data_IF_104743836068
#
_entry.id   IF_104743836068
#
_cell.length_a   1.000
_cell.length_b   1.000
_cell.length_c   1.000
_cell.angle_alpha   90.00
_cell.angle_beta   90.00
_cell.angle_gamma   90.00
#
_symmetry.space_group_name_H-M   'P 1'
#
loop_
_entity.id
_entity.type
_entity.pdbx_description
1 polymer ?
#
# COMPACT_ATOMS: atom_id res chain seq x y z
N UNK A 1 27.38 17.50 -15.38
CA UNK A 1 26.35 16.54 -14.65
C UNK A 1 27.10 16.67 -12.85
N UNK A 2 28.05 17.17 -12.53
CA UNK A 2 28.27 18.14 -10.92
C UNK A 2 27.42 19.61 -10.88
N UNK A 3 27.00 19.86 -12.17
CA UNK A 3 26.87 21.83 -11.94
C UNK A 3 24.81 21.38 -11.91
N UNK A 4 24.86 20.23 -12.04
CA UNK A 4 23.18 19.87 -12.32
C UNK A 4 23.03 18.94 -11.11
N UNK A 5 23.62 18.19 -10.68
CA UNK A 5 23.69 17.83 -8.83
C UNK A 5 23.52 18.76 -7.90
N UNK A 6 24.41 19.84 -8.10
CA UNK A 6 24.42 21.16 -7.20
C UNK A 6 23.09 21.91 -7.49
N UNK A 7 22.59 21.69 -8.20
CA UNK A 7 21.02 22.79 -8.39
C UNK A 7 20.33 22.14 -7.88
N UNK A 8 20.09 20.25 -7.65
CA UNK A 8 18.98 20.27 -6.82
C UNK A 8 19.38 19.75 -5.41
N UNK A 9 20.42 19.72 -5.05
CA UNK A 9 20.89 19.32 -3.74
C UNK A 9 19.90 20.20 -2.33
N UNK A 10 19.23 21.71 -2.93
CA UNK A 10 18.52 22.71 -2.46
C UNK A 10 17.42 22.14 -2.28
N UNK A 11 16.93 20.73 -3.27
CA UNK A 11 15.63 20.18 -2.42
C UNK A 11 15.43 19.12 -1.93
N UNK A 12 16.70 18.42 -1.31
CA UNK A 12 16.83 17.63 -0.64
C UNK A 12 15.62 17.74 0.57
N UNK A 13 15.82 18.49 1.43
CA UNK A 13 15.15 18.95 2.84
C UNK A 13 13.86 18.45 2.03
N UNK A 14 12.95 19.14 1.12
CA UNK A 14 11.65 18.68 0.59
C UNK A 14 11.36 17.42 0.65
N UNK A 15 12.24 17.22 0.00
CA UNK A 15 11.88 15.29 -0.62
C UNK A 15 12.15 14.79 0.74
N UNK A 16 12.99 14.99 1.88
CA UNK A 16 12.78 14.37 3.25
C UNK A 16 11.19 14.61 4.06
N UNK A 17 10.94 15.69 3.85
CA UNK A 17 9.25 16.39 3.94
C UNK A 17 8.28 15.22 3.72
N UNK A 18 8.13 15.42 1.82
CA UNK A 18 7.56 14.40 1.05
C UNK A 18 7.93 12.88 1.81
N UNK A 19 8.73 12.28 2.16
CA UNK A 19 9.28 10.48 2.57
C UNK A 19 8.07 10.69 3.91
N UNK A 20 8.39 11.81 4.46
CA UNK A 20 8.04 12.13 6.27
C UNK A 20 6.74 11.47 6.28
N UNK A 21 6.19 11.67 4.80
CA UNK A 21 4.23 12.00 4.69
C UNK A 21 4.19 10.56 4.81
N UNK A 22 5.00 10.18 3.67
CA UNK A 22 4.90 8.21 3.92
C UNK A 22 5.22 7.95 5.01
N UNK A 23 6.34 8.20 5.96
CA UNK A 23 5.96 7.51 7.56
C UNK A 23 4.96 7.75 8.47
N UNK A 24 4.44 9.01 8.17
CA UNK A 24 3.22 9.13 8.71
C UNK A 24 2.05 8.03 8.28
N UNK A 25 2.00 8.04 7.05
CA UNK A 25 1.07 7.08 6.19
C UNK A 25 1.51 5.84 6.56
N UNK A 26 2.88 5.28 6.87
CA UNK A 26 2.88 4.29 7.26
C UNK A 26 2.29 3.82 9.00
N UNK A 27 2.03 4.70 9.55
CA UNK A 27 1.42 4.66 10.87
C UNK A 27 0.04 4.16 10.64
N UNK A 28 -0.58 5.44 10.04
CA UNK A 28 -1.93 5.36 9.54
C UNK A 28 -2.60 4.30 9.09
N UNK A 29 -2.19 3.54 7.58
CA UNK A 29 -2.61 2.44 7.15
C UNK A 29 -2.47 1.45 7.91
N UNK A 30 -1.06 1.16 8.97
CA UNK A 30 -0.46 -0.15 10.16
C UNK A 30 -2.03 0.04 11.34
N UNK A 31 -2.59 1.18 11.43
CA UNK A 31 -3.19 1.23 13.12
C UNK A 31 -4.33 0.93 12.94
N UNK A 32 -5.36 0.70 11.75
CA UNK A 32 -6.73 -0.26 11.59
C UNK A 32 -6.08 -1.43 11.49
N UNK A 33 -5.13 -1.81 11.83
CA UNK A 33 -4.75 -3.50 11.12
C UNK A 33 -4.71 -3.88 13.28
N UNK A 34 -3.91 -2.84 13.74
CA UNK A 34 -3.76 -3.81 14.89
C UNK A 34 -5.26 -4.10 15.97
N UNK A 35 -5.09 -5.14 16.64
CA UNK A 35 -6.11 -5.61 16.86
C UNK A 35 -6.93 -5.06 18.52
N UNK A 36 -6.03 -4.03 19.60
CA UNK A 36 -6.10 -3.38 20.14
C UNK A 36 -7.00 -2.16 19.96
N UNK A 37 -6.49 -1.60 18.41
CA UNK A 37 -6.91 -0.70 17.65
C UNK A 37 -8.22 -0.80 17.10
N UNK A 38 -8.82 -1.93 16.43
CA UNK A 38 -10.37 -2.53 16.55
C UNK A 38 -11.59 -2.74 17.30
N UNK A 39 -10.83 -3.15 18.69
CA UNK A 39 -11.44 -3.68 19.52
C UNK A 39 -11.92 -1.81 20.23
N UNK A 40 -11.27 -0.98 20.39
CA UNK A 40 -11.36 0.12 21.00
C UNK A 40 -12.42 0.99 19.74
N UNK A 41 -12.56 0.85 18.68
CA UNK A 41 -13.04 1.61 17.56
C UNK A 41 -14.37 0.61 17.41
N UNK A 42 -14.84 -0.47 17.78
CA UNK A 42 -15.83 -1.08 18.07
C UNK A 42 -16.33 -0.61 19.31
N UNK A 43 -15.92 -0.80 20.65
CA UNK A 43 -16.21 -0.26 21.33
C UNK A 43 -16.97 1.11 21.68
N UNK A 44 -15.87 1.99 20.61
CA UNK A 44 -16.81 3.68 20.48
C UNK A 44 -17.78 3.54 19.86
N UNK A 45 -18.39 2.59 19.12
CA UNK A 45 -19.53 2.22 18.04
C UNK A 45 -20.89 2.02 18.83
N UNK A 46 -20.00 1.31 20.14
CA UNK A 46 -21.40 0.60 20.54
C UNK A 46 -21.35 -0.78 20.31
N UNK A 47 -20.34 -1.92 19.55
CA UNK A 47 -21.12 -2.85 19.03
C UNK A 47 -20.49 -4.22 20.55
N UNK A 48 -20.21 -4.88 19.77
CA UNK A 48 -19.77 -6.00 20.58
C UNK A 48 -18.54 -6.80 19.66
N UNK A 49 -17.53 -6.37 20.66
CA UNK A 49 -15.91 -6.86 20.03
C UNK A 49 -15.64 -8.14 19.45
N UNK A 50 -16.98 -9.20 19.82
CA UNK A 50 -16.86 -10.71 19.19
C UNK A 50 -17.61 -10.71 17.83
N UNK A 51 -18.46 -10.15 17.54
CA UNK A 51 -19.10 -9.96 16.41
C UNK A 51 -18.75 -9.00 15.38
N UNK A 52 -18.83 -7.93 15.86
CA UNK A 52 -19.04 -6.65 14.89
C UNK A 52 -17.47 -6.22 14.70
N UNK A 53 -16.32 -7.10 15.19
CA UNK A 53 -14.85 -6.52 15.01
C UNK A 53 -14.77 -6.44 13.75
N UNK A 54 -15.41 -7.72 12.43
CA UNK A 54 -15.18 -7.15 11.21
C UNK A 54 -15.73 -6.09 10.20
N UNK A 55 -16.11 -5.69 11.11
CA UNK A 55 -17.12 -4.27 10.62
C UNK A 55 -15.61 -3.07 10.15
N UNK A 56 -14.46 -3.41 11.10
CA UNK A 56 -12.69 -2.31 10.79
C UNK A 56 -12.66 -3.04 9.55
N UNK A 57 -12.81 -4.32 9.12
CA UNK A 57 -12.20 -4.72 7.64
C UNK A 57 -12.96 -3.99 6.40
N UNK A 58 -14.53 -3.91 6.86
CA UNK A 58 -15.29 -3.13 6.14
C UNK A 58 -15.24 -1.26 6.07
N UNK A 59 -14.76 -0.78 7.09
CA UNK A 59 -14.24 0.72 7.32
C UNK A 59 -12.67 0.45 6.08
N UNK A 60 -11.96 -0.42 6.71
CA UNK A 60 -10.91 -0.31 5.44
C UNK A 60 -11.16 -0.57 4.61
N UNK A 61 -11.62 -1.32 3.68
CA UNK A 61 -12.70 -1.64 2.04
C UNK A 61 -12.88 0.19 1.83
N UNK A 62 -13.69 0.69 2.27
CA UNK A 62 -13.87 2.13 2.12
C UNK A 62 -12.57 3.01 1.05
N UNK A 63 -11.60 2.79 2.10
CA UNK A 63 -10.36 3.73 1.06
C UNK A 63 -9.81 2.87 0.00
N UNK A 64 -10.44 1.45 -0.04
CA UNK A 64 -9.91 1.23 -1.62
C UNK A 64 -11.07 1.56 -2.79
N UNK A 65 -12.24 1.67 -2.50
CA UNK A 65 -13.46 2.39 -2.97
C UNK A 65 -13.05 4.19 -3.64
N UNK A 66 -12.42 5.07 -2.38
CA UNK A 66 -12.06 6.41 -2.19
C UNK A 66 -10.69 6.45 -3.38
N UNK A 67 -10.01 5.59 -3.44
CA UNK A 67 -8.73 5.45 -4.23
C UNK A 67 -9.44 5.11 -5.37
N UNK A 68 -10.35 4.06 -6.02
CA UNK A 68 -10.87 4.10 -7.18
C UNK A 68 -11.53 5.00 -7.63
N UNK A 69 -12.37 5.90 -6.77
CA UNK A 69 -12.67 6.98 -7.53
C UNK A 69 -12.08 8.04 -8.21
N UNK A 70 -10.90 8.35 -6.99
CA UNK A 70 -9.89 9.32 -7.50
C UNK A 70 -8.96 9.46 -8.59
N UNK A 71 -8.04 8.17 -8.01
CA UNK A 71 -7.25 7.76 -8.86
C UNK A 71 -7.05 8.20 -10.42
N UNK A 72 -7.72 8.19 -11.19
CA UNK A 72 -8.47 8.64 -12.81
C UNK A 72 -8.21 10.17 -12.64
N UNK A 73 -8.63 10.84 -11.85
CA UNK A 73 -8.89 12.17 -11.42
C UNK A 73 -7.08 12.92 -10.82
N UNK A 74 -6.29 12.08 -10.04
CA UNK A 74 -4.99 12.74 -9.70
C UNK A 74 -4.12 13.28 -10.26
N UNK A 75 -4.17 12.25 -11.12
CA UNK A 75 -2.96 12.46 -12.19
C UNK A 75 -2.75 14.17 -12.73
N UNK A 76 -4.12 13.99 -13.78
CA UNK A 76 -4.05 15.03 -14.36
C UNK A 76 -4.43 16.18 -13.40
N UNK A 77 -4.91 16.35 -12.23
CA UNK A 77 -5.15 17.32 -11.31
C UNK A 77 -3.97 17.72 -10.75
N UNK A 78 -3.24 17.07 -10.82
CA UNK A 78 -1.35 16.98 -10.24
C UNK A 78 -1.16 18.13 -11.63
N UNK A 79 -1.03 17.79 -12.62
CA UNK A 79 -0.30 18.18 -13.97
C UNK A 79 -1.13 19.25 -13.89
N UNK A 80 -2.32 19.87 -13.23
CA UNK A 80 -2.53 21.18 -14.03
C UNK A 80 -2.37 22.40 -12.56
N UNK A 81 -2.57 21.99 -11.09
CA UNK A 81 -2.36 22.58 -10.34
C UNK A 81 -1.14 22.70 -9.59
N UNK A 82 -0.77 21.66 -10.16
CA UNK A 82 0.88 21.64 -9.90
C UNK A 82 1.27 20.52 -8.65
N UNK A 83 2.17 19.93 -8.47
CA UNK A 83 2.64 18.94 -7.68
C UNK A 83 2.24 19.29 -6.23
N UNK A 84 3.07 20.32 -5.86
CA UNK A 84 2.60 20.39 -4.63
C UNK A 84 1.68 20.73 -3.79
N UNK A 85 0.81 21.21 -4.69
CA UNK A 85 -0.82 21.27 -4.41
C UNK A 85 -1.87 20.45 -4.04
N UNK A 86 -1.01 18.88 -5.30
CA UNK A 86 -1.74 17.95 -4.74
C UNK A 86 -1.27 17.10 -3.68
N UNK A 87 0.23 17.35 -3.28
CA UNK A 87 0.76 16.60 -2.08
C UNK A 87 0.27 17.29 -1.23
N UNK A 88 -0.01 18.78 -0.73
CA UNK A 88 -0.75 19.44 0.51
C UNK A 88 -1.70 19.13 0.64
N UNK A 89 -3.06 18.72 -0.30
CA UNK A 89 -4.16 18.04 -0.74
C UNK A 89 -4.05 16.84 0.34
N UNK A 90 -3.91 15.95 -0.46
CA UNK A 90 -3.40 14.54 -0.05
C UNK A 90 -3.18 14.48 1.46
N UNK A 91 -2.28 15.08 1.72
CA UNK A 91 -1.95 15.47 3.35
C UNK A 91 -2.88 16.16 4.46
N UNK A 92 -3.81 16.84 3.89
CA UNK A 92 -4.88 17.61 4.57
C UNK A 92 -6.21 16.50 4.36
N UNK A 93 -6.23 15.64 3.43
CA UNK A 93 -7.65 14.81 3.15
C UNK A 93 -6.96 13.51 4.26
N UNK A 94 -5.50 13.33 4.38
CA UNK A 94 -5.49 12.42 5.48
C UNK A 94 -5.83 12.90 6.82
N UNK A 95 -5.07 13.94 7.48
CA UNK A 95 -5.66 14.45 8.64
C UNK A 95 -6.54 14.66 8.94
N UNK A 96 -7.82 14.67 7.58
CA UNK A 96 -9.75 14.77 8.01
C UNK A 96 -9.93 13.57 8.08
N UNK A 97 -9.13 12.47 7.85
CA UNK A 97 -9.63 11.24 7.48
C UNK A 97 -9.16 10.70 9.02
N UNK A 98 -8.17 11.20 9.30
CA UNK A 98 -7.56 10.59 10.38
C UNK A 98 -8.45 10.75 11.77
N UNK A 99 -9.04 12.30 11.60
CA UNK A 99 -9.81 12.88 12.48
C UNK A 99 -11.12 12.43 12.75
N UNK A 100 -11.56 12.25 11.48
CA UNK A 100 -12.89 11.87 11.57
C UNK A 100 -12.99 10.20 12.16
N UNK A 101 -11.97 9.64 11.56
CA UNK A 101 -12.01 7.90 12.42
C UNK A 101 -11.75 7.98 13.86
N UNK A 102 -10.97 8.72 14.46
CA UNK A 102 -10.54 8.67 15.53
C UNK A 102 -11.60 9.14 16.69
N UNK A 103 -12.51 9.85 15.60
CA UNK A 103 -13.89 10.99 16.93
C UNK A 103 -15.51 10.10 16.39
N UNK A 104 -14.71 9.04 15.10
CA UNK A 104 -16.46 8.41 14.66
C UNK A 104 -17.20 7.71 15.94
N UNK A 105 -18.29 8.56 15.93
CA UNK A 105 -19.44 8.16 16.71
C UNK A 105 -19.84 6.69 16.40
N UNK A 106 -20.18 6.15 15.03
CA UNK A 106 -20.49 5.16 14.56
C UNK A 106 -19.59 4.68 13.01
N UNK A 107 -19.81 3.24 13.24
CA UNK A 107 -18.83 2.78 11.63
C UNK A 107 -19.05 3.53 10.36
N UNK A 108 -20.25 4.29 10.52
CA UNK A 108 -20.68 4.92 9.11
C UNK A 108 -19.99 6.23 8.92
N UNK A 109 -19.79 6.50 9.98
CA UNK A 109 -18.75 7.89 9.80
C UNK A 109 -17.14 7.57 9.68
N UNK A 110 -16.53 6.57 10.58
CA UNK A 110 -15.46 6.01 10.02
C UNK A 110 -15.48 5.36 8.36
N UNK A 111 -16.01 4.69 7.76
CA UNK A 111 -16.39 4.53 6.89
C UNK A 111 -16.10 5.45 5.70
N UNK A 112 -16.51 7.11 5.95
CA UNK A 112 -16.89 8.07 5.07
C UNK A 112 -15.08 8.85 5.06
N UNK A 113 -14.76 8.47 6.90
CA UNK A 113 -13.27 9.26 6.74
C UNK A 113 -12.01 8.47 6.16
N UNK A 114 -12.51 6.77 5.83
CA UNK A 114 -11.18 5.54 5.17
C UNK A 114 -11.87 5.89 3.81
N UNK A 115 -12.85 6.41 3.48
CA UNK A 115 -12.89 6.70 1.75
C UNK A 115 -12.29 7.83 1.44
N UNK A 116 -11.83 8.94 2.61
CA UNK A 116 -11.27 10.09 1.98
C UNK A 116 -9.93 10.05 2.34
N UNK A 117 -9.57 8.90 3.35
CA UNK A 117 -8.08 8.48 3.17
C UNK A 117 -7.33 8.07 1.56
N UNK A 118 -7.98 7.43 1.49
CA UNK A 118 -8.13 6.70 -0.05
C UNK A 118 -7.80 7.64 -1.21
N UNK A 119 -8.69 8.53 -1.30
CA UNK A 119 -9.20 9.65 -2.06
C UNK A 119 -7.88 10.29 -1.72
N UNK A 120 -7.21 10.74 -0.28
CA UNK A 120 -5.62 10.89 0.27
C UNK A 120 -4.89 10.26 -0.90
N UNK A 121 -4.86 9.31 -0.97
CA UNK A 121 -3.57 8.07 -0.86
C UNK A 121 -3.46 8.46 -2.79
N UNK A 122 -4.76 8.78 -3.58
CA UNK A 122 -4.11 8.94 -4.88
C UNK A 122 -3.46 10.05 -5.13
N UNK A 123 -3.70 11.36 -4.31
CA UNK A 123 -3.32 12.70 -4.69
C UNK A 123 -1.96 12.38 -3.89
N UNK A 124 -1.30 11.68 -2.92
CA UNK A 124 0.20 12.20 -3.05
C UNK A 124 0.62 11.02 -3.45
N UNK A 125 0.25 9.82 -3.85
CA UNK A 125 0.89 9.20 -4.90
C UNK A 125 1.20 9.65 -6.46
N UNK A 126 0.02 10.44 -6.53
CA UNK A 126 0.30 11.20 -7.58
C UNK A 126 1.19 12.42 -8.16
N UNK A 127 1.42 13.12 -6.65
CA UNK A 127 2.53 13.94 -6.61
C UNK A 127 3.48 13.77 -5.63
N UNK A 128 4.14 12.88 -4.82
CA UNK A 128 5.17 12.87 -4.28
C UNK A 128 5.70 11.80 -4.77
N UNK A 129 5.73 10.81 -5.68
CA UNK A 129 6.13 9.88 -6.37
C UNK A 129 7.06 10.88 -7.41
N UNK A 130 6.54 11.07 -8.03
CA UNK A 130 7.10 12.09 -9.34
C UNK A 130 7.87 13.32 -9.17
N UNK A 131 7.66 14.22 -8.20
CA UNK A 131 8.33 15.29 -7.40
C UNK A 131 9.93 14.77 -6.82
N UNK A 132 9.76 13.55 -6.23
CA UNK A 132 11.42 12.54 -5.44
C UNK A 132 11.82 12.38 -6.75
N UNK A 133 10.91 11.77 -7.67
CA UNK A 133 12.03 10.80 -9.00
C UNK A 133 12.78 12.25 -9.64
N UNK A 134 12.49 12.92 -9.58
CA UNK A 134 12.59 14.91 -9.91
C UNK A 134 13.89 15.20 -9.35
N UNK A 135 13.67 15.25 -8.01
CA UNK A 135 14.57 15.46 -6.93
C UNK A 135 15.64 14.38 -7.13
N UNK A 136 15.35 13.65 -6.90
CA UNK A 136 16.65 12.42 -7.16
C UNK A 136 17.30 11.86 -8.52
N UNK A 137 17.03 12.73 -8.89
CA UNK A 137 17.99 12.23 -10.48
C UNK A 137 18.74 11.96 -10.54
N UNK A 138 19.54 11.49 -11.57
CA UNK A 138 19.23 10.41 -12.16
C UNK A 138 18.46 8.71 -11.39
N UNK A 139 18.87 9.19 -10.13
CA UNK A 139 18.67 7.90 -9.26
C UNK A 139 17.46 7.55 -8.94
N UNK A 140 16.42 7.63 -9.59
CA UNK A 140 14.89 6.91 -9.57
C UNK A 140 14.54 6.05 -9.20
N UNK A 141 15.04 5.09 -9.21
CA UNK A 141 14.66 3.98 -8.47
C UNK A 141 14.78 4.26 -6.99
N UNK A 142 15.74 4.84 -6.66
CA UNK A 142 15.93 5.40 -5.44
C UNK A 142 14.73 5.95 -4.38
N UNK A 143 14.27 7.48 -5.48
CA UNK A 143 13.05 7.80 -5.35
C UNK A 143 12.17 6.78 -4.71
N UNK A 144 11.51 5.53 -5.59
CA UNK A 144 10.47 4.69 -5.10
C UNK A 144 10.58 4.01 -4.13
N UNK A 145 11.99 3.20 -4.04
CA UNK A 145 12.28 2.71 -3.36
C UNK A 145 12.04 3.14 -1.83
N UNK A 146 12.84 4.46 -1.62
CA UNK A 146 12.51 4.91 -0.47
C UNK A 146 11.35 4.66 0.83
N UNK A 147 9.84 5.45 -0.66
CA UNK A 147 8.72 5.48 -0.29
C UNK A 147 8.74 4.31 0.54
N UNK A 148 8.50 3.40 0.22
CA UNK A 148 8.00 1.78 0.71
C UNK A 148 8.86 1.97 2.14
N UNK A 149 10.17 2.23 2.27
CA UNK A 149 11.01 2.20 2.97
C UNK A 149 10.58 2.91 4.25
N UNK A 150 10.18 4.08 3.95
CA UNK A 150 9.45 5.23 4.97
C UNK A 150 7.89 4.51 5.64
N UNK A 151 7.01 3.95 4.71
CA UNK A 151 5.74 3.63 5.00
C UNK A 151 6.19 2.35 6.07
N UNK A 152 7.10 1.55 5.66
CA UNK A 152 7.41 0.11 6.44
C UNK A 152 8.38 0.55 8.02
N UNK A 153 8.99 1.75 7.88
CA UNK A 153 9.77 2.94 9.15
C UNK A 153 8.23 2.77 10.22
N UNK A 154 7.25 3.73 9.38
CA UNK A 154 6.06 4.29 10.22
C UNK A 154 5.50 2.73 10.70
N UNK A 155 5.08 1.75 9.91
CA UNK A 155 4.44 0.24 10.13
C UNK A 155 5.23 -0.51 11.70
N UNK A 156 6.82 -0.32 11.41
CA UNK A 156 7.85 -1.05 12.45
C UNK A 156 7.41 0.34 14.03
N UNK A 157 7.25 1.20 14.04
CA UNK A 157 7.07 1.96 15.08
C UNK A 157 5.53 2.36 15.99
N UNK A 158 5.35 2.03 14.53
CA UNK A 158 3.71 1.68 15.37
C UNK A 158 3.54 1.01 16.88
N UNK A 159 3.95 -0.15 16.85
CA UNK A 159 3.67 -0.84 18.46
C UNK A 159 4.58 -0.30 19.22
N UNK A 160 5.31 0.65 18.85
CA UNK A 160 5.97 1.03 19.96
C UNK A 160 4.99 2.27 20.69
N UNK A 161 4.48 2.89 19.91
CA UNK A 161 3.32 4.41 19.82
C UNK A 161 2.61 3.52 20.70
N UNK A 162 1.76 2.59 20.27
CA UNK A 162 0.77 1.43 20.98
C UNK A 162 1.17 1.46 22.11
N UNK A 163 2.31 0.71 22.21
CA UNK A 163 2.51 0.28 24.00
C UNK A 163 2.92 1.45 24.90
N UNK A 164 3.45 2.56 24.69
CA UNK A 164 3.65 4.06 24.91
C UNK A 164 2.07 4.09 25.62
N UNK A 165 0.85 4.43 24.41
CA UNK A 165 -0.33 4.74 24.95
C UNK A 165 -0.86 3.80 25.68
N UNK A 166 -0.95 2.56 25.86
CA UNK A 166 -1.81 1.89 26.70
C UNK A 166 -0.75 1.97 27.97
N UNK A 167 0.34 2.00 28.21
CA UNK A 167 0.65 2.28 29.84
C UNK A 167 0.67 3.76 30.08
N UNK A 168 0.52 4.82 29.60
CA UNK A 168 0.25 5.87 29.93
C UNK A 168 -1.37 6.20 29.65
N UNK A 169 -2.11 5.66 30.04
CA UNK A 169 -4.04 5.19 29.84
C UNK A 169 -4.33 6.42 28.98
N UNK A 170 -3.61 6.33 27.64
CA UNK A 170 -3.88 7.58 26.81
C UNK A 170 -4.95 6.51 25.89
N UNK A 171 -6.06 6.87 25.83
CA UNK A 171 -6.87 6.33 24.87
C UNK A 171 -6.80 6.13 23.57
N UNK A 172 -6.94 4.64 23.44
CA UNK A 172 -6.21 4.41 21.83
C UNK A 172 -7.03 4.80 20.92
N UNK A 173 -7.99 5.14 20.30
CA UNK A 173 -8.12 5.87 19.45
C UNK A 173 -7.84 7.21 18.92
N UNK A 174 -7.14 7.84 20.52
CA UNK A 174 -6.09 9.18 20.42
C UNK A 174 -4.65 9.02 19.74
N UNK A 175 -4.52 8.19 19.27
CA UNK A 175 -3.29 7.03 18.55
C UNK A 175 -3.50 7.53 16.89
N UNK A 176 -4.90 7.40 16.49
CA UNK A 176 -5.39 8.03 15.17
C UNK A 176 -5.50 9.74 15.13
N UNK A 177 -6.05 10.05 16.45
CA UNK A 177 -6.10 11.36 16.38
C UNK A 177 -4.51 12.28 15.77
N UNK A 178 -4.06 11.68 16.65
CA UNK A 178 -2.35 11.76 16.56
C UNK A 178 -1.70 12.03 15.47
N UNK A 179 -2.04 11.08 15.03
CA UNK A 179 -1.62 10.57 12.95
C UNK A 179 -2.45 11.92 12.38
N UNK A 180 -3.54 12.32 12.64
CA UNK A 180 -3.99 13.03 12.10
C UNK A 180 -3.04 14.60 11.92
N UNK A 181 -2.97 14.85 13.36
CA UNK A 181 -2.12 16.12 13.55
C UNK A 181 -0.71 16.07 12.79
N UNK A 182 0.15 14.70 12.91
CA UNK A 182 1.09 14.78 12.43
C UNK A 182 1.05 15.19 10.75
N UNK A 183 0.15 14.57 9.84
CA UNK A 183 -0.61 15.06 8.89
C UNK A 183 -0.41 16.13 8.38
N UNK A 184 -1.34 16.79 9.18
CA UNK A 184 -1.51 18.45 9.56
C UNK A 184 -0.05 19.21 9.56
N UNK A 185 1.44 18.81 10.52
CA UNK A 185 2.50 19.40 10.57
C UNK A 185 2.92 19.34 8.92
N UNK A 186 3.46 18.02 8.58
CA UNK A 186 3.36 17.57 7.43
C UNK A 186 3.42 18.58 6.19
N UNK A 187 1.80 18.55 6.57
CA UNK A 187 0.97 19.38 4.92
C UNK A 187 1.44 21.41 5.55
N UNK A 188 1.90 21.19 6.37
CA UNK A 188 2.32 22.97 6.69
C UNK A 188 3.88 22.87 6.17
N UNK A 189 4.38 22.13 6.30
CA UNK A 189 5.80 21.85 5.61
C UNK A 189 5.75 21.88 4.52
N UNK A 190 5.16 21.03 3.56
CA UNK A 190 5.06 21.07 2.43
C UNK A 190 4.85 22.11 1.88
N UNK A 191 3.86 23.20 2.39
CA UNK A 191 3.65 24.48 1.69
C UNK A 191 4.80 25.45 1.94
N UNK A 192 5.66 25.28 3.10
CA UNK A 192 6.66 25.88 3.18
C UNK A 192 7.81 25.71 2.08
N UNK A 193 7.86 24.27 1.85
CA UNK A 193 8.99 23.53 1.22
C UNK A 193 9.22 23.97 -0.47
N UNK A 194 10.23 24.45 -0.98
CA UNK A 194 10.49 24.27 -2.35
C UNK A 194 10.38 23.63 -2.72
N UNK A 195 9.64 23.51 -4.05
CA UNK A 195 9.28 22.35 -4.89
C UNK A 195 10.28 22.35 -6.14
N UNK A 196 10.65 22.06 -7.08
CA UNK A 196 10.88 22.20 -8.39
C UNK A 196 9.55 22.42 -9.23
N UNK A 197 9.74 23.55 -10.12
CA UNK A 197 8.66 23.39 -10.89
C UNK A 197 8.80 22.19 -11.99
N UNK A 198 7.42 21.67 -12.19
CA UNK A 198 7.51 20.76 -12.98
C UNK A 198 7.66 20.95 -14.45
N UNK A 199 8.39 20.07 -14.97
CA UNK A 199 8.50 20.94 -16.64
C UNK A 199 7.27 20.57 -17.63
N UNK A 200 6.83 21.71 -17.89
CA UNK A 200 5.27 20.79 -18.80
C UNK A 200 6.04 20.23 -19.82
N UNK A 201 5.81 19.07 -20.07
CA UNK A 201 5.89 18.49 -21.33
C UNK A 201 4.73 18.41 -22.12
N UNK A 202 5.35 20.17 -22.94
CA UNK A 202 3.37 20.32 -24.04
C UNK A 202 2.84 19.27 -24.65
N UNK A 203 2.55 17.97 -24.35
CA UNK A 203 2.13 16.80 -25.27
C UNK A 203 0.87 17.21 -23.99
N UNK A 204 -0.56 17.20 -24.83
CA UNK A 204 -1.41 16.98 -24.61
C UNK A 204 -2.26 15.40 -23.89
N UNK A 205 -2.03 15.27 -22.74
CA UNK A 205 -2.50 13.94 -22.01
C UNK A 205 -3.55 13.49 -22.50
N UNK A 206 -3.66 12.57 -23.72
CA UNK A 206 -4.71 11.93 -24.47
C UNK A 206 -5.44 11.06 -23.14
N UNK A 207 -6.66 10.93 -22.85
CA UNK A 207 -7.49 10.67 -21.99
C UNK A 207 -7.12 8.73 -21.65
N UNK A 208 -7.06 8.47 -20.76
CA UNK A 208 -7.08 6.64 -20.88
C UNK A 208 -7.73 6.04 -21.78
N UNK A 209 -8.84 6.07 -21.78
CA UNK A 209 -9.94 5.75 -22.69
C UNK A 209 -9.22 5.71 -24.73
N UNK A 210 -8.29 6.89 -24.64
CA UNK A 210 -8.48 7.34 -26.13
C UNK A 210 -6.66 6.43 -26.12
N UNK A 211 -6.06 6.55 -25.25
CA UNK A 211 -4.53 5.77 -25.37
C UNK A 211 -4.82 4.15 -25.16
N UNK A 212 -5.91 3.79 -24.85
CA UNK A 212 -6.60 2.28 -24.68
C UNK A 212 -6.78 1.50 -26.17
N UNK A 213 -7.08 2.27 -26.94
CA UNK A 213 -8.17 2.32 -28.35
C UNK A 213 -6.67 1.71 -29.40
N UNK A 214 -6.93 0.93 -29.39
CA UNK A 214 -5.77 0.09 -30.30
C UNK A 214 -4.69 -0.80 -29.51
N UNK A 215 -4.98 -0.29 -28.57
CA UNK A 215 -3.67 -1.59 -27.59
C UNK A 215 -4.13 -2.80 -27.31
N UNK A 216 -3.49 -3.90 -27.83
CA UNK A 216 -3.72 -5.23 -27.49
C UNK A 216 -3.27 -5.64 -26.59
N UNK A 217 -4.35 -6.48 -26.06
CA UNK A 217 -3.81 -6.92 -24.61
C UNK A 217 -3.71 -8.29 -24.97
N UNK A 218 -2.43 -9.07 -24.63
CA UNK A 218 -2.53 -10.46 -24.73
C UNK A 218 -3.27 -10.93 -23.03
N UNK A 219 -3.20 -12.31 -23.27
CA UNK A 219 -3.68 -12.78 -21.83
C UNK A 219 -3.06 -13.12 -21.04
N UNK A 220 -1.45 -12.76 -21.17
CA UNK A 220 -0.34 -12.59 -20.39
C UNK A 220 -0.49 -11.14 -19.52
N UNK A 221 -0.63 -10.17 -20.78
CA UNK A 221 -0.70 -8.65 -19.95
C UNK A 221 -2.19 -8.93 -19.12
N UNK A 222 -3.54 -9.15 -18.91
CA UNK A 222 -3.95 -9.39 -18.41
C UNK A 222 -3.93 -10.48 -16.87
N UNK A 223 -3.17 -11.28 -17.32
CA UNK A 223 -2.33 -12.31 -15.90
C UNK A 223 -1.71 -11.28 -15.03
N UNK A 224 -0.53 -10.62 -15.87
CA UNK A 224 0.27 -9.58 -15.34
C UNK A 224 -0.40 -8.40 -13.76
N UNK A 225 -1.63 -7.72 -14.92
CA UNK A 225 -2.63 -7.09 -14.27
C UNK A 225 -3.78 -7.85 -12.88
N UNK A 226 -3.96 -8.86 -12.90
CA UNK A 226 -4.36 -9.75 -11.79
C UNK A 226 -3.64 -10.39 -11.42
N UNK A 227 -2.56 -10.65 -11.30
CA UNK A 227 -1.47 -10.39 -10.30
C UNK A 227 -1.55 -8.92 -9.02
N UNK A 228 -1.83 -7.71 -9.78
CA UNK A 228 -1.65 -6.49 -9.07
C UNK A 228 -2.96 -6.74 -8.19
N UNK A 229 -4.21 -7.40 -8.40
CA UNK A 229 -5.41 -7.78 -7.79
C UNK A 229 -5.00 -8.42 -6.59
N UNK A 230 -4.14 -9.69 -7.28
CA UNK A 230 -3.90 -11.09 -5.84
C UNK A 230 -2.93 -10.69 -4.91
N UNK A 231 -2.09 -9.71 -5.54
CA UNK A 231 -0.91 -9.48 -4.50
C UNK A 231 -1.54 -8.79 -3.36
N UNK A 232 -2.33 -7.51 -3.74
CA UNK A 232 -2.72 -7.14 -3.13
C UNK A 232 -3.71 -7.28 -2.09
N UNK A 233 -5.09 -8.06 -2.74
CA UNK A 233 -5.21 -9.38 -1.57
C UNK A 233 -4.34 -9.79 -0.59
N UNK A 234 -3.34 -10.37 -0.75
CA UNK A 234 -2.44 -11.40 0.05
C UNK A 234 -2.25 -10.49 0.71
N UNK A 235 -1.48 -9.26 0.57
CA UNK A 235 -0.37 -8.52 1.63
C UNK A 235 -1.64 -7.46 2.48
N UNK A 236 -2.89 -6.80 1.57
CA UNK A 236 -3.93 -6.06 3.06
C UNK A 236 -4.86 -7.30 3.53
N UNK A 237 -5.51 -8.19 3.42
CA UNK A 237 -5.66 -9.47 4.18
C UNK A 237 -4.78 -9.16 5.57
N UNK A 238 -3.35 -9.39 4.86
CA UNK A 238 -2.41 -10.07 6.11
C UNK A 238 -2.31 -8.62 7.21
N UNK A 239 -2.56 -7.65 6.49
CA UNK A 239 -2.02 -6.51 7.12
C UNK A 239 -3.14 -5.68 8.33
N UNK A 240 -4.66 -6.24 7.60
CA UNK A 240 -5.34 -6.06 8.26
C UNK A 240 -6.50 -6.94 9.12
N UNK A 241 -6.10 -8.21 8.63
CA UNK A 241 -6.80 -9.39 9.37
C UNK A 241 -5.74 -10.44 10.40
N UNK A 242 -4.97 -10.65 10.01
CA UNK A 242 -4.03 -11.32 10.84
C UNK A 242 -3.64 -11.22 12.33
N UNK A 243 -3.87 -10.16 12.50
CA UNK A 243 -3.76 -10.02 14.23
C UNK A 243 -5.03 -10.66 15.39
N UNK A 244 -6.24 -10.58 14.02
CA UNK A 244 -7.53 -10.86 14.99
C UNK A 244 -7.12 -12.59 14.78
N UNK A 245 -6.75 -13.18 13.70
CA UNK A 245 -6.68 -14.89 13.24
C UNK A 245 -6.03 -15.06 14.57
N UNK A 246 -4.09 -14.17 14.58
CA UNK A 246 -3.53 -14.57 16.25
C UNK A 246 -4.09 -14.56 17.11
N UNK A 247 -5.09 -13.53 17.68
CA UNK A 247 -6.32 -13.35 19.14
C UNK A 247 -6.70 -14.42 18.83
N UNK A 248 -7.83 -14.80 18.02
CA UNK A 248 -8.74 -15.41 18.49
C UNK A 248 -8.79 -16.78 18.35
N UNK A 249 -7.64 -17.59 17.24
CA UNK A 249 -7.40 -18.75 16.90
C UNK A 249 -6.18 -19.23 17.27
N UNK A 250 -4.98 -18.56 17.50
CA UNK A 250 -3.97 -18.88 18.18
C UNK A 250 -3.93 -18.45 19.26
N UNK A 251 -4.75 -17.87 19.87
CA UNK A 251 -4.64 -17.59 21.74
C UNK A 251 -3.50 -16.84 21.86
N UNK A 252 -2.79 -16.08 21.13
CA UNK A 252 -1.66 -14.65 20.84
C UNK A 252 -2.47 -13.61 22.20
N UNK A 253 -1.60 -13.40 23.00
CA UNK A 253 -2.03 -11.99 23.95
C UNK A 253 -1.31 -10.72 23.69
N UNK A 254 -0.33 -10.73 22.77
CA UNK A 254 0.11 -9.39 22.40
C UNK A 254 0.23 -9.77 20.92
N UNK A 255 -0.33 -9.33 20.03
CA UNK A 255 -0.71 -9.50 18.41
C UNK A 255 0.50 -8.37 17.85
N UNK A 256 0.43 -6.99 18.65
CA UNK A 256 1.32 -6.46 18.19
C UNK A 256 2.85 -6.69 17.61
N UNK A 257 3.64 -7.55 18.10
CA UNK A 257 4.69 -8.43 17.69
C UNK A 257 4.31 -8.65 16.29
N UNK A 258 3.42 -9.22 15.59
CA UNK A 258 3.06 -9.42 14.40
C UNK A 258 3.52 -8.21 13.79
N UNK A 259 3.26 -6.84 13.64
CA UNK A 259 3.25 -5.71 13.23
C UNK A 259 4.97 -5.33 13.14
N UNK A 260 5.49 -5.44 14.00
CA UNK A 260 6.57 -5.22 14.16
C UNK A 260 8.24 -6.52 13.11
N UNK A 261 7.71 -7.99 13.30
CA UNK A 261 7.92 -8.92 12.62
C UNK A 261 7.77 -8.27 10.96
N UNK A 262 6.24 -7.82 10.87
CA UNK A 262 5.90 -7.78 9.02
C UNK A 262 6.70 -6.62 8.79
N UNK A 263 6.69 -5.52 9.58
CA UNK A 263 6.86 -4.69 8.92
C UNK A 263 9.07 -4.59 8.32
N UNK A 264 9.47 -5.33 9.81
CA UNK A 264 10.74 -5.64 9.74
C UNK A 264 10.83 -6.31 8.30
N UNK A 265 10.13 -7.46 7.77
CA UNK A 265 10.21 -8.50 7.23
C UNK A 265 10.13 -7.32 5.75
N UNK A 266 9.28 -6.83 5.54
CA UNK A 266 9.11 -5.36 4.27
C UNK A 266 10.58 -4.81 3.86
N UNK A 267 11.10 -4.41 5.36
CA UNK A 267 12.34 -3.37 4.74
C UNK A 267 13.40 -4.20 4.26
N UNK A 268 13.36 -5.18 5.24
CA UNK A 268 14.38 -6.60 4.59
C UNK A 268 14.35 -6.74 2.92
N UNK A 269 13.13 -7.41 2.60
CA UNK A 269 12.65 -7.51 1.99
C UNK A 269 13.08 -6.22 0.67
N UNK A 270 12.79 -5.28 0.74
CA UNK A 270 13.55 -3.79 -0.10
C UNK A 270 14.54 -4.02 -0.29
N UNK A 271 15.69 -4.26 0.45
CA UNK A 271 16.64 -4.28 0.36
C UNK A 271 17.58 -5.40 -0.49
N UNK A 272 17.00 -6.87 -0.32
CA UNK A 272 17.31 -7.83 -0.77
C UNK A 272 16.89 -8.34 -1.94
N UNK A 273 15.42 -7.60 -2.20
CA UNK A 273 15.05 -7.54 -3.62
C UNK A 273 15.57 -6.21 -5.04
N UNK A 274 16.07 -5.50 -4.18
CA UNK A 274 16.79 -4.49 -4.85
C UNK A 274 18.36 -5.13 -5.55
N UNK A 275 19.11 -5.98 -4.39
CA UNK A 275 20.08 -6.62 -4.68
C UNK A 275 19.87 -7.88 -5.94
N UNK A 276 18.52 -8.65 -5.68
CA UNK A 276 18.12 -9.99 -6.48
C UNK A 276 17.96 -9.55 -7.84
N UNK A 277 17.09 -8.72 -8.08
CA UNK A 277 16.60 -7.77 -8.79
C UNK A 277 17.82 -7.44 -10.11
N UNK A 278 19.22 -7.13 -9.39
CA UNK A 278 19.91 -7.15 -10.81
C UNK A 278 20.61 -8.15 -10.99
N UNK A 279 20.40 -9.33 -10.93
CA UNK A 279 20.72 -10.61 -11.57
C UNK A 279 19.79 -11.71 -12.22
N UNK A 280 18.55 -11.20 -11.01
CA UNK A 280 17.48 -12.09 -11.61
C UNK A 280 16.34 -11.40 -11.87
N UNK A 281 15.81 -11.83 -13.19
CA UNK A 281 14.61 -11.18 -13.93
C UNK A 281 13.43 -11.10 -12.93
N UNK A 282 12.73 -9.65 -12.92
CA UNK A 282 11.73 -9.48 -12.16
C UNK A 282 10.70 -10.24 -12.08
N UNK A 283 10.24 -11.24 -13.23
CA UNK A 283 9.29 -11.98 -13.49
C UNK A 283 9.62 -13.43 -12.94
N UNK A 284 10.73 -13.85 -12.44
CA UNK A 284 11.03 -15.38 -12.13
C UNK A 284 10.78 -14.81 -10.41
N UNK A 285 11.38 -13.15 -9.53
CA UNK A 285 10.67 -12.93 -8.22
C UNK A 285 8.59 -12.92 -8.38
N UNK A 286 8.04 -12.31 -9.37
CA UNK A 286 6.69 -12.87 -9.76
C UNK A 286 5.87 -13.82 -9.29
N UNK A 287 6.65 -15.03 -9.50
CA UNK A 287 6.40 -16.10 -8.95
C UNK A 287 6.61 -17.08 -7.84
N UNK A 288 8.19 -16.81 -7.24
CA UNK A 288 9.33 -17.13 -6.02
C UNK A 288 7.99 -16.49 -4.64
N UNK A 289 7.95 -15.19 -4.96
CA UNK A 289 7.36 -14.30 -3.85
C UNK A 289 5.87 -14.42 -3.25
N UNK A 290 4.78 -14.83 -4.07
CA UNK A 290 3.87 -15.54 -4.13
C UNK A 290 3.73 -16.69 -3.70
N UNK A 291 4.40 -17.59 -4.23
CA UNK A 291 4.61 -18.95 -3.74
C UNK A 291 4.94 -19.20 -2.76
N UNK A 292 5.85 -18.11 -2.08
CA UNK A 292 6.14 -18.56 -0.72
C UNK A 292 5.02 -17.40 0.19
N UNK A 293 4.72 -17.10 -0.11
CA UNK A 293 3.44 -16.30 0.56
C UNK A 293 2.26 -16.93 0.94
N UNK A 294 2.13 -18.06 -0.36
CA UNK A 294 1.04 -19.03 -0.03
C UNK A 294 1.05 -19.97 0.88
N UNK A 295 2.48 -20.43 0.81
CA UNK A 295 3.09 -21.67 1.43
C UNK A 295 2.98 -20.93 3.03
N UNK A 296 3.52 -19.85 3.08
CA UNK A 296 3.08 -19.21 4.45
C UNK A 296 2.30 -18.96 5.18
N UNK A 297 0.81 -18.64 4.44
CA UNK A 297 -0.69 -18.33 4.77
C UNK A 297 -0.99 -20.09 5.24
N UNK A 298 -0.76 -20.94 4.41
CA UNK A 298 -1.22 -22.31 4.72
C UNK A 298 -0.70 -22.86 5.85
N UNK A 299 0.76 -22.39 6.06
CA UNK A 299 1.86 -23.06 7.13
C UNK A 299 1.08 -22.21 8.69
N UNK A 300 0.61 -21.13 8.54
CA UNK A 300 -0.18 -20.35 9.80
C UNK A 300 -1.24 -21.06 9.76
N UNK A 301 -2.26 -20.90 8.92
CA UNK A 301 -3.59 -21.86 8.65
C UNK A 301 -3.73 -23.13 10.17
N UNK A 302 -2.85 -23.88 9.16
CA UNK A 302 -2.69 -25.26 9.59
C UNK A 302 -1.94 -25.32 11.73
N UNK A 303 -0.60 -24.42 11.21
CA UNK A 303 -0.23 -24.70 12.40
C UNK A 303 -0.88 -23.89 14.13
N UNK A 304 -1.68 -22.99 13.60
CA UNK A 304 -2.25 -22.34 14.60
C UNK A 304 -2.12 -21.80 16.10
N UNK A 305 -0.55 -21.69 15.64
CA UNK A 305 0.58 -21.17 16.93
C UNK A 305 0.87 -19.82 17.32
N UNK A 306 0.55 -19.11 18.30
CA UNK A 306 1.52 -17.85 18.31
C UNK A 306 3.08 -17.10 17.40
N UNK A 307 3.91 -18.45 17.68
CA UNK A 307 5.06 -18.80 17.27
C UNK A 307 4.80 -18.24 15.82
N UNK A 308 4.08 -18.87 14.98
CA UNK A 308 3.95 -19.62 13.47
C UNK A 308 2.91 -18.06 12.98
N UNK A 309 2.13 -17.08 14.11
CA UNK A 309 1.81 -16.34 13.71
C UNK A 309 2.92 -14.60 13.47
N UNK A 310 4.12 -14.92 14.18
CA UNK A 310 4.79 -14.03 14.42
C UNK A 310 5.80 -14.68 12.92
N UNK A 311 6.55 -15.65 12.99
CA UNK A 311 7.10 -16.10 11.29
C UNK A 311 6.19 -15.93 10.69
N UNK A 312 5.63 -16.54 10.14
CA UNK A 312 4.35 -15.89 9.41
C UNK A 312 4.50 -14.17 8.97
N UNK A 313 4.12 -13.43 9.43
CA UNK A 313 4.39 -11.90 9.32
C UNK A 313 5.35 -11.36 8.93
N UNK A 314 6.65 -11.77 9.17
CA UNK A 314 7.75 -11.91 8.89
C UNK A 314 8.17 -12.37 7.76
N UNK A 315 7.78 -12.99 7.30
CA UNK A 315 7.87 -14.27 6.08
C UNK A 315 6.66 -12.98 5.08
N UNK A 316 5.04 -12.86 5.53
CA UNK A 316 4.58 -12.49 4.63
C UNK A 316 4.66 -10.97 4.55
N UNK A 317 5.43 -9.85 5.66
CA UNK A 317 6.16 -8.52 4.96
C UNK A 317 7.09 -8.65 4.10
N UNK A 318 7.74 -10.01 4.21
CA UNK A 318 8.95 -9.80 2.92
C UNK A 318 8.37 -10.43 1.17
N UNK A 319 7.72 -11.65 1.20
CA UNK A 319 7.37 -11.84 0.15
C UNK A 319 6.25 -11.30 -0.18
N UNK A 320 4.88 -10.77 0.66
CA UNK A 320 4.14 -10.06 -0.03
C UNK A 320 3.81 -8.93 -0.36
N UNK A 321 4.37 -8.28 0.89
CA UNK A 321 4.35 -6.29 0.94
C UNK A 321 5.66 -6.38 0.31
N UNK A 322 6.61 -6.49 0.47
CA UNK A 322 7.93 -6.33 -0.09
C UNK A 322 8.42 -6.36 -2.00
N UNK A 323 7.56 -5.77 -2.08
CA UNK A 323 7.69 -4.67 -3.48
C UNK A 323 6.82 -6.01 -4.90
N UNK A 324 6.42 -7.19 -4.72
CA UNK A 324 5.54 -7.49 -5.51
C UNK A 324 4.81 -7.11 -6.69
N UNK A 325 3.64 -5.81 -6.26
CA UNK A 325 3.33 -5.21 -7.01
C UNK A 325 3.78 -4.21 -7.99
N UNK A 326 5.22 -3.81 -7.05
CA UNK A 326 6.28 -2.87 -8.16
C UNK A 326 6.79 -3.33 -9.21
N UNK A 327 7.28 -4.43 -8.82
CA UNK A 327 7.56 -5.46 -9.61
C UNK A 327 6.56 -5.77 -10.62
N UNK A 328 5.67 -5.96 -10.59
CA UNK A 328 4.13 -6.30 -11.64
C UNK A 328 3.77 -4.87 -12.55
N UNK A 329 3.88 -4.13 -11.89
CA UNK A 329 3.90 -2.27 -12.74
C UNK A 329 5.15 -2.43 -13.61
N UNK A 330 6.37 -2.56 -13.07
CA UNK A 330 7.38 -2.82 -14.23
C UNK A 330 7.12 -3.24 -14.78
N UNK A 331 7.55 -4.56 -14.88
CA UNK A 331 7.57 -5.62 -15.64
C UNK A 331 5.87 -5.44 -16.70
N UNK A 332 5.17 -5.24 -16.44
CA UNK A 332 4.06 -4.88 -17.90
C UNK A 332 4.55 -3.65 -18.42
N UNK A 333 5.00 -2.56 -17.26
CA UNK A 333 5.60 -1.12 -17.77
C UNK A 333 6.80 -1.44 -19.25
N UNK A 334 7.02 -2.44 -19.09
CA UNK A 334 8.24 -3.09 -20.16
C UNK A 334 7.33 -3.68 -21.14
N UNK A 335 6.52 -4.11 -20.89
CA UNK A 335 5.69 -4.62 -22.52
C UNK A 335 4.72 -3.78 -23.33
N UNK A 336 4.57 -2.50 -22.34
CA UNK A 336 3.59 -1.23 -22.70
C UNK A 336 4.32 -0.25 -22.87
N UNK A 337 5.63 0.24 -23.16
CA UNK A 337 6.59 1.48 -23.46
C UNK A 337 5.62 2.70 -23.65
N UNK A 338 5.03 3.05 -24.59
CA UNK A 338 4.21 3.77 -25.10
C UNK A 338 3.65 4.36 -24.64
N UNK A 339 3.16 3.72 -23.40
CA UNK A 339 1.61 3.86 -22.61
C UNK A 339 2.04 3.40 -21.03
N UNK A 340 3.00 3.66 -20.57
CA UNK A 340 3.44 3.12 -19.13
C UNK A 340 2.35 3.33 -17.92
N UNK A 341 2.36 5.16 -18.29
CA UNK A 341 1.41 5.54 -17.18
C UNK A 341 0.23 4.88 -17.16
N UNK A 342 -0.88 4.74 -18.31
CA UNK A 342 -1.81 4.03 -18.46
C UNK A 342 -1.93 2.81 -17.85
N UNK A 343 -0.95 2.10 -18.59
CA UNK A 343 -0.62 0.69 -17.98
C UNK A 343 -0.38 0.92 -15.96
N UNK A 344 0.05 1.87 -15.35
CA UNK A 344 0.63 1.68 -13.90
C UNK A 344 -1.49 1.79 -13.76
N UNK A 345 -1.33 3.25 -14.29
CA UNK A 345 -3.21 3.31 -13.55
C UNK A 345 -4.40 2.13 -13.91
N UNK A 346 -3.97 1.53 -14.75
CA UNK A 346 -4.73 -0.02 -14.82
C UNK A 346 -4.25 -0.80 -13.32
N UNK A 347 -3.31 -1.17 -13.46
CA UNK A 347 -2.48 -1.79 -12.09
C UNK A 347 -3.50 -1.43 -10.84
N UNK A 348 -3.57 -0.07 -10.89
CA UNK A 348 -3.53 0.58 -9.54
C UNK A 348 -5.20 0.67 -9.28
N UNK A 349 -5.62 0.58 -10.47
CA UNK A 349 -6.96 0.07 -10.00
C UNK A 349 -7.75 -1.11 -9.85
N UNK A 350 -6.75 -2.09 -10.69
CA UNK A 350 -6.97 -3.10 -10.26
C UNK A 350 -6.69 -3.86 -8.52
N UNK A 351 -5.70 -2.57 -8.22
CA UNK A 351 -5.36 -2.45 -6.87
C UNK A 351 -6.18 -2.54 -5.53
N UNK A 352 -6.61 -1.14 -6.19
CA UNK A 352 -8.27 -0.65 -5.50
C UNK A 352 -9.18 -1.41 -5.46
N UNK A 353 -9.53 -2.09 -6.39
CA UNK A 353 -10.92 -3.03 -6.70
C UNK A 353 -10.73 -4.26 -5.69
N UNK A 354 -9.42 -4.94 -6.13
CA UNK A 354 -9.02 -5.98 -4.81
C UNK A 354 -8.94 -5.63 -3.34
N UNK A 355 -8.47 -4.52 -2.76
CA UNK A 355 -8.80 -3.99 -1.58
C UNK A 355 -9.90 -3.36 -1.52
N UNK A 356 -11.39 -3.21 -1.82
CA UNK A 356 -12.50 -2.98 -1.19
C UNK A 356 -13.37 -3.87 -1.78
N UNK A 357 -13.06 -5.10 -2.66
CA UNK A 357 -14.04 -5.86 -2.69
C UNK A 357 -13.71 -7.56 -1.55
N UNK A 358 -12.42 -7.39 -1.58
CA UNK A 358 -11.93 -8.37 -0.31
C UNK A 358 -11.73 -8.20 0.59
N UNK A 359 -11.49 -6.78 1.27
CA UNK A 359 -11.93 -6.24 2.30
C UNK A 359 -13.24 -6.04 3.13
N UNK A 360 -14.20 -6.08 1.88
CA UNK A 360 -15.81 -6.27 2.58
C UNK A 360 -16.12 -7.37 2.73
N UNK A 361 -15.77 -8.21 1.72
CA UNK A 361 -15.92 -9.91 1.83
C UNK A 361 -15.03 -10.31 3.86
N UNK A 362 -14.14 -9.71 3.59
CA UNK A 362 -13.32 -10.19 5.11
C UNK A 362 -14.44 -10.21 6.10
N UNK A 363 -14.83 -8.54 6.18
CA UNK A 363 -15.45 -7.87 7.48
C UNK A 363 -16.60 -8.33 7.47
N UNK A 364 -16.88 -9.73 7.03
CA UNK A 364 -18.49 -10.78 7.02
C UNK A 364 -18.08 -12.22 7.64
N UNK A 365 -16.68 -12.55 7.34
CA UNK A 365 -16.08 -13.40 7.68
C UNK A 365 -15.78 -14.16 8.71
N UNK A 366 -15.35 -15.13 9.38
CA UNK A 366 -14.86 -15.51 10.46
C UNK A 366 -13.17 -15.24 10.42
N UNK A 367 -12.08 -15.14 11.19
CA UNK A 367 -10.90 -14.83 11.08
C UNK A 367 -10.19 -15.97 10.23
N UNK A 368 -10.53 -17.38 10.91
CA UNK A 368 -10.21 -18.44 10.01
C UNK A 368 -10.69 -18.27 8.40
N UNK A 369 -12.13 -18.31 7.78
CA UNK A 369 -12.07 -18.18 7.21
C UNK A 369 -11.51 -16.95 5.76
N UNK A 370 -10.92 -15.44 6.70
CA UNK A 370 -10.40 -14.88 6.04
C UNK A 370 -9.17 -15.04 5.91
N UNK A 371 -8.38 -15.98 6.63
CA UNK A 371 -7.02 -16.46 6.61
C UNK A 371 -6.79 -17.46 5.41
N UNK A 372 -7.90 -18.43 5.58
CA UNK A 372 -8.37 -19.25 4.71
C UNK A 372 -8.28 -18.65 2.80
N UNK A 373 -9.16 -17.85 2.84
CA UNK A 373 -9.33 -16.65 1.84
C UNK A 373 -7.86 -16.54 1.26
N UNK A 374 -7.54 -16.18 2.14
CA UNK A 374 -6.21 -15.18 1.66
C UNK A 374 -5.32 -16.06 1.08
N UNK A 375 -5.20 -17.29 1.63
CA UNK A 375 -4.47 -18.66 1.07
C UNK A 375 -4.44 -18.66 -0.35
N UNK A 376 -5.84 -19.14 -0.98
CA UNK A 376 -6.82 -19.29 -1.89
C UNK A 376 -6.45 -18.36 -2.65
N UNK A 377 -6.28 -17.55 -2.58
CA UNK A 377 -5.77 -15.91 -3.18
C UNK A 377 -4.92 -16.01 -3.90
N UNK A 378 -4.07 -16.20 -2.69
CA UNK A 378 -2.31 -16.16 -2.89
C UNK A 378 -1.44 -17.63 -3.70
N UNK A 379 -2.48 -18.55 -3.72
CA UNK A 379 -2.59 -19.98 -4.61
C UNK A 379 -2.91 -19.42 -6.41
N UNK A 380 -4.07 -19.02 -6.40
CA UNK A 380 -4.36 -18.35 -7.70
C UNK A 380 -3.82 -17.32 -8.80
N UNK A 381 -3.01 -16.42 -7.42
CA UNK A 381 -2.20 -15.80 -7.74
C UNK A 381 -0.48 -16.01 -8.34
N UNK A 382 -0.70 -17.13 -7.72
CA UNK A 382 0.96 -18.13 -8.02
C UNK A 382 0.79 -18.38 -9.19
N UNK A 383 -0.56 -19.66 -9.61
CA UNK A 383 -0.51 -20.07 -10.88
C UNK A 383 -0.40 -18.79 -12.40
N UNK A 384 -1.41 -17.93 -11.57
CA UNK A 384 -1.89 -16.89 -12.77
C UNK A 384 0.08 -16.10 -13.33
N UNK A 385 0.59 -16.47 -11.74
CA UNK A 385 2.40 -15.65 -12.11
C UNK A 385 3.19 -17.02 -12.65
N UNK A 386 3.21 -18.43 -12.55
CA UNK A 386 3.47 -19.42 -13.00
C UNK A 386 3.66 -19.08 -14.59
N UNK A 387 1.93 -19.20 -14.75
CA UNK A 387 1.67 -18.97 -16.69
C UNK A 387 2.06 -17.94 -17.19
N UNK A 388 2.42 -16.88 -16.73
CA UNK A 388 2.59 -15.72 -16.78
C UNK A 388 4.56 -15.81 -17.39
N UNK A 389 5.01 -16.36 -16.35
CA UNK A 389 6.30 -16.51 -16.04
C UNK A 389 7.11 -18.13 -17.45
N UNK A 390 5.78 -18.70 -17.63
CA UNK A 390 6.29 -19.93 -18.27
C UNK A 390 6.28 -19.37 -20.11
N UNK A 391 5.54 -17.92 -20.34
CA UNK A 391 4.84 -17.71 -21.89
C UNK A 391 5.76 -16.29 -22.03
N UNK A 392 6.54 -15.94 -20.78
CA UNK A 392 7.70 -14.78 -21.06
C UNK A 392 8.30 -14.17 -22.23
N UNK A 393 9.26 -15.64 -22.03
CA UNK A 393 9.70 -15.35 -23.73
C UNK A 393 9.31 -14.95 -25.04
N UNK A 394 8.04 -15.54 -25.13
CA UNK A 394 6.71 -15.21 -26.20
C UNK A 394 6.45 -14.15 -26.14
N UNK A 395 6.43 -13.55 -25.53
CA UNK A 395 5.87 -12.45 -24.99
C UNK A 395 6.56 -11.09 -25.56
N UNK A 396 8.04 -11.35 -24.99
CA UNK A 396 8.64 -10.47 -25.22
C UNK A 396 9.26 -10.27 -26.67
N UNK A 397 9.09 -11.75 -27.43
CA UNK A 397 9.45 -11.23 -29.30
C UNK A 397 7.77 -11.07 -29.84
N UNK A 398 6.87 -10.67 -29.41
CA UNK A 398 5.65 -10.02 -29.70
C UNK A 398 5.86 -8.55 -29.65
N UNK A 399 6.72 -7.98 -28.85
CA UNK A 399 6.88 -6.65 -28.58
C UNK A 399 8.11 -5.97 -28.92
N UNK A 400 8.96 -6.89 -29.74
CA UNK A 400 10.09 -6.20 -31.16
C UNK A 400 9.00 -6.23 -32.48
N UNK A 401 7.91 -6.77 -32.59
CA UNK A 401 7.09 -6.56 -34.00
C UNK A 401 6.11 -5.43 -33.87
#
# INVERSE_FOLDING_TARGET
KEIVMNSKAKYYPTAFVLYLNYFVQGIATGVLGQQIMKEALVTQWGGDIVKDIGLVATVVAAAGLGRLIILPFAGPLSDKLGRKICVALGALLYAVSMFMIAKSPTMMVAYIGSLISGSANSFLDCGVIPCCVEILAPRTGLATILTKFFISGGQKVLPMILGFAATASFGMTNVIFYTGVAFLVVAIFIFIAPVPKAEKTGEKQQSLIQQLKGTKFTIESWGLIAIGFTCTATFQLWLYCAQTYGARVCGMTDTTTMQSYYASGTILAIIVTAIITMKIKPIRILFIYPLISCITVFAVYFAKTPEMCNIGAGLMGFFAAGGVLQMATATVNDLFPKIKGTITAIIMIASSISMYTVMTAAGKMSPESVLLMNGIIAGIGTLIALFVNIRYKNLLANVEE
#
